data_IF_305717410613
#
_entry.id   IF_305717410613
#
_cell.length_a   1.000
_cell.length_b   1.000
_cell.length_c   1.000
_cell.angle_alpha   90.00
_cell.angle_beta   90.00
_cell.angle_gamma   90.00
#
_symmetry.space_group_name_H-M   'P 1'
#
loop_
_entity.id
_entity.type
_entity.pdbx_description
1 polymer ?
#
# COMPACT_ATOMS: atom_id res chain seq x y z
N UNK A 1 44.42 -26.06 59.47
CA UNK A 1 42.86 -26.14 59.49
C UNK A 1 41.97 -25.28 58.59
N UNK A 2 42.14 -23.78 58.81
CA UNK A 2 40.64 -23.21 57.91
C UNK A 2 40.58 -23.14 56.66
N UNK A 3 41.45 -23.93 55.85
CA UNK A 3 41.77 -24.12 54.18
C UNK A 3 41.14 -25.18 54.09
N UNK A 4 40.80 -26.41 54.56
CA UNK A 4 40.06 -26.75 54.66
C UNK A 4 38.25 -27.16 54.55
N UNK A 5 38.32 -26.54 55.58
CA UNK A 5 36.62 -26.09 55.77
C UNK A 5 35.96 -25.00 54.92
N UNK A 6 36.72 -24.10 54.38
CA UNK A 6 36.60 -23.20 53.38
C UNK A 6 36.06 -24.14 51.85
N UNK A 7 36.90 -25.20 51.63
CA UNK A 7 36.39 -26.14 50.63
C UNK A 7 35.37 -26.98 50.50
N UNK A 8 34.95 -27.11 51.77
CA UNK A 8 33.72 -27.82 52.01
C UNK A 8 32.60 -27.25 52.51
N UNK A 9 33.11 -25.76 52.30
CA UNK A 9 31.96 -25.13 52.54
C UNK A 9 31.17 -24.45 50.73
N UNK A 10 32.51 -24.57 50.05
CA UNK A 10 31.68 -24.00 49.07
C UNK A 10 31.15 -25.48 48.20
N UNK A 11 31.66 -26.67 48.67
CA UNK A 11 30.89 -27.90 48.07
C UNK A 11 29.57 -27.93 48.55
N UNK A 12 29.47 -27.48 49.37
CA UNK A 12 28.22 -27.32 50.00
C UNK A 12 26.84 -26.01 49.47
N UNK A 13 27.47 -25.26 49.03
CA UNK A 13 27.35 -23.93 48.31
C UNK A 13 26.87 -24.17 46.96
N UNK A 14 27.58 -24.88 46.43
CA UNK A 14 27.47 -25.60 44.99
C UNK A 14 26.40 -26.82 44.95
N UNK A 15 26.03 -27.31 46.10
CA UNK A 15 24.97 -28.42 45.85
C UNK A 15 23.55 -27.86 46.17
N UNK A 16 23.48 -26.72 47.07
CA UNK A 16 22.59 -25.88 47.27
C UNK A 16 21.69 -24.57 46.23
N UNK A 17 22.95 -25.10 44.72
CA UNK A 17 22.01 -24.50 43.82
C UNK A 17 20.74 -25.25 43.86
N UNK A 18 19.83 -24.80 44.13
CA UNK A 18 18.03 -25.11 43.60
C UNK A 18 18.57 -25.14 41.94
N UNK A 19 18.07 -26.63 41.34
CA UNK A 19 18.35 -26.30 39.82
C UNK A 19 16.74 -24.95 39.39
N UNK A 20 17.26 -23.92 39.09
CA UNK A 20 15.83 -22.43 38.60
C UNK A 20 15.72 -23.84 37.61
N UNK A 21 14.33 -23.91 38.27
CA UNK A 21 13.13 -24.37 37.31
C UNK A 21 12.51 -23.27 36.72
N UNK A 22 13.18 -22.42 35.56
CA UNK A 22 12.56 -22.37 34.42
C UNK A 22 10.93 -22.79 34.12
N UNK A 23 10.37 -22.58 34.96
CA UNK A 23 8.90 -22.63 34.62
C UNK A 23 8.95 -22.23 33.30
N UNK A 24 9.45 -23.36 32.31
CA UNK A 24 9.17 -23.15 31.24
C UNK A 24 7.50 -23.06 30.79
N UNK A 25 6.73 -21.77 30.47
CA UNK A 25 5.42 -21.74 30.01
C UNK A 25 5.62 -23.12 28.78
N UNK A 26 4.71 -23.92 28.91
CA UNK A 26 4.44 -24.96 28.82
C UNK A 26 5.32 -25.06 27.14
N UNK A 27 6.60 -25.51 26.82
CA UNK A 27 6.59 -25.73 25.46
C UNK A 27 6.26 -26.40 24.33
N UNK A 28 4.77 -27.05 24.77
CA UNK A 28 3.99 -27.53 23.88
C UNK A 28 3.35 -27.17 22.69
N UNK A 29 3.18 -25.45 22.64
CA UNK A 29 2.93 -24.65 21.81
C UNK A 29 3.52 -24.27 21.10
N UNK A 30 5.38 -24.32 21.09
CA UNK A 30 6.17 -24.02 20.25
C UNK A 30 7.14 -25.48 19.81
N UNK A 31 6.45 -26.05 19.12
CA UNK A 31 6.92 -27.23 18.68
C UNK A 31 8.75 -26.69 17.57
N UNK A 32 9.48 -27.41 18.04
CA UNK A 32 11.02 -26.48 17.56
C UNK A 32 10.69 -27.20 15.98
N UNK A 33 10.12 -28.18 15.12
CA UNK A 33 9.67 -28.15 13.91
C UNK A 33 8.64 -26.73 13.32
N UNK A 34 7.93 -26.46 13.72
CA UNK A 34 7.39 -25.32 13.47
C UNK A 34 8.23 -24.17 13.72
N UNK A 35 8.59 -23.89 14.89
CA UNK A 35 9.75 -22.87 14.69
C UNK A 35 10.87 -23.30 13.89
N UNK A 36 11.23 -24.22 13.25
CA UNK A 36 12.20 -24.19 12.30
C UNK A 36 11.62 -23.99 10.77
N UNK A 37 10.42 -24.42 10.68
CA UNK A 37 10.00 -23.59 9.65
C UNK A 37 9.81 -22.18 9.17
N UNK A 38 9.38 -21.87 10.49
CA UNK A 38 9.36 -20.30 10.56
C UNK A 38 10.34 -19.55 10.30
N UNK A 39 11.67 -20.07 10.90
CA UNK A 39 12.69 -19.34 10.87
C UNK A 39 13.22 -19.86 9.42
N UNK A 40 13.09 -20.70 8.93
CA UNK A 40 13.44 -20.91 7.63
C UNK A 40 12.67 -20.00 6.61
N UNK A 41 11.49 -19.72 6.94
CA UNK A 41 10.58 -18.54 6.02
C UNK A 41 11.16 -17.26 6.41
N UNK A 42 11.54 -16.92 7.39
CA UNK A 42 12.26 -15.55 7.88
C UNK A 42 13.12 -15.26 7.02
N UNK A 43 14.16 -16.04 7.10
CA UNK A 43 15.53 -16.59 6.17
C UNK A 43 15.31 -16.39 4.38
N UNK A 44 13.70 -16.81 4.10
CA UNK A 44 13.26 -17.08 2.29
C UNK A 44 12.80 -15.67 2.49
N UNK A 45 12.40 -15.10 3.39
CA UNK A 45 11.87 -13.68 2.94
C UNK A 45 12.93 -12.57 3.13
N UNK A 46 13.65 -12.59 4.26
CA UNK A 46 14.65 -11.36 3.99
C UNK A 46 15.82 -11.87 2.57
N UNK A 47 16.28 -12.93 2.31
CA UNK A 47 16.87 -13.23 1.12
C UNK A 47 15.86 -13.28 -0.18
N UNK A 48 14.21 -12.05 -0.19
CA UNK A 48 13.74 -11.99 -1.37
C UNK A 48 12.87 -13.25 -2.17
N UNK A 49 12.87 -14.35 -1.45
CA UNK A 49 12.31 -15.86 -2.01
C UNK A 49 11.04 -15.65 -1.28
N UNK A 50 10.20 -14.81 -2.11
CA UNK A 50 8.80 -15.06 -1.52
C UNK A 50 8.13 -16.18 -1.74
N UNK A 51 8.45 -17.03 -2.76
CA UNK A 51 6.97 -18.13 -2.85
C UNK A 51 7.94 -19.26 -1.88
N UNK A 52 9.11 -19.76 -1.48
CA UNK A 52 9.96 -20.30 -0.44
C UNK A 52 9.64 -19.44 1.19
N UNK A 53 9.73 -18.66 1.16
CA UNK A 53 9.05 -17.94 1.91
C UNK A 53 7.42 -18.05 2.76
N UNK A 54 6.44 -18.53 2.01
CA UNK A 54 5.39 -18.56 1.82
C UNK A 54 4.91 -20.40 2.08
N UNK A 55 5.86 -20.33 1.42
CA UNK A 55 5.90 -22.24 1.56
C UNK A 55 6.18 -22.91 2.75
N UNK A 56 7.27 -22.42 3.32
CA UNK A 56 7.39 -22.11 5.22
C UNK A 56 6.74 -21.63 6.00
N UNK A 57 5.89 -20.36 5.70
CA UNK A 57 4.66 -20.05 6.66
C UNK A 57 4.34 -21.03 6.44
N UNK A 58 3.67 -21.26 5.16
CA UNK A 58 1.97 -22.43 5.34
C UNK A 58 2.19 -23.67 6.18
N UNK A 59 3.50 -24.14 6.14
CA UNK A 59 3.40 -25.51 6.74
C UNK A 59 4.02 -25.22 8.78
N UNK A 60 3.86 -24.05 8.26
CA UNK A 60 4.09 -23.15 10.35
C UNK A 60 2.20 -22.45 10.54
N UNK A 61 1.49 -22.26 10.12
CA UNK A 61 0.86 -21.75 10.36
C UNK A 61 -0.11 -22.36 11.91
N UNK A 62 0.07 -23.25 12.55
CA UNK A 62 -0.06 -23.30 14.10
C UNK A 62 0.50 -22.34 14.80
N UNK A 63 1.22 -21.80 14.20
CA UNK A 63 2.19 -20.13 14.84
C UNK A 63 1.54 -18.88 14.86
N UNK A 64 0.49 -18.98 14.01
CA UNK A 64 -0.67 -18.17 14.06
C UNK A 64 -1.11 -17.37 14.39
N UNK A 65 -1.38 -18.00 15.56
CA UNK A 65 -2.51 -17.66 17.16
C UNK A 65 -1.60 -17.78 17.96
N UNK A 66 -0.18 -18.21 18.13
CA UNK A 66 0.82 -17.84 19.41
C UNK A 66 2.03 -17.14 18.91
N UNK A 67 2.35 -16.96 18.10
CA UNK A 67 3.40 -15.82 17.59
C UNK A 67 2.99 -14.65 16.60
N UNK A 68 3.03 -13.51 17.47
CA UNK A 68 2.27 -12.13 16.92
C UNK A 68 3.23 -11.39 16.02
N UNK A 69 4.83 -11.93 15.61
CA UNK A 69 5.05 -11.37 14.02
C UNK A 69 5.04 -12.08 13.22
N UNK A 70 4.02 -13.34 13.28
CA UNK A 70 3.99 -14.21 12.39
C UNK A 70 2.70 -14.15 11.13
N UNK A 71 1.86 -13.45 11.78
CA UNK A 71 0.41 -12.67 11.16
C UNK A 71 1.06 -11.64 9.87
N UNK A 72 1.93 -10.79 10.40
CA UNK A 72 2.34 -9.85 9.67
C UNK A 72 2.99 -10.40 8.40
N UNK A 73 4.31 -11.44 8.74
CA UNK A 73 5.23 -12.23 7.72
C UNK A 73 4.42 -12.61 6.95
N UNK A 74 3.45 -13.17 7.24
CA UNK A 74 2.87 -14.34 6.56
C UNK A 74 1.64 -13.65 5.22
N UNK A 75 0.94 -12.36 5.95
CA UNK A 75 0.32 -11.50 4.95
C UNK A 75 0.99 -10.70 4.09
N UNK A 76 2.15 -10.53 4.43
CA UNK A 76 3.15 -9.91 3.55
C UNK A 76 3.83 -11.16 2.39
N UNK A 77 4.15 -12.50 2.45
CA UNK A 77 4.17 -13.10 1.49
C UNK A 77 3.50 -13.56 0.66
N UNK A 78 2.17 -13.22 1.37
CA UNK A 78 0.66 -13.37 0.94
C UNK A 78 0.44 -12.69 -0.79
N UNK A 79 0.86 -11.27 -0.11
CA UNK A 79 0.81 -9.95 -0.96
C UNK A 79 1.88 -9.96 -1.79
N UNK A 80 2.98 -10.35 -1.56
CA UNK A 80 3.81 -10.34 -2.69
C UNK A 80 4.30 -12.07 -3.65
N UNK A 81 3.45 -12.24 -3.49
CA UNK A 81 2.90 -13.87 -4.58
C UNK A 81 1.57 -13.48 -5.23
N UNK A 82 1.17 -12.27 -5.10
CA UNK A 82 0.12 -11.70 -5.72
C UNK A 82 -1.83 -12.64 -5.17
N UNK A 83 -1.26 -12.98 -3.50
CA UNK A 83 -2.35 -13.98 -3.36
C UNK A 83 -3.05 -12.85 -2.04
N UNK A 84 -3.50 -12.00 -2.49
CA UNK A 84 -4.31 -10.52 -2.10
C UNK A 84 -5.17 -11.12 -1.42
N UNK A 85 -6.44 -11.65 -2.00
CA UNK A 85 -7.72 -12.09 -1.60
C UNK A 85 -7.80 -12.66 -0.29
N UNK A 86 -6.76 -13.86 -0.54
CA UNK A 86 -6.08 -14.26 0.94
C UNK A 86 -5.38 -14.03 1.91
N UNK A 87 -4.60 -12.86 1.78
CA UNK A 87 -4.21 -11.74 2.67
C UNK A 87 -5.63 -11.44 3.95
N UNK A 88 -6.30 -11.19 2.68
CA UNK A 88 -7.62 -10.25 3.27
C UNK A 88 -8.37 -11.11 4.20
N UNK A 89 -8.66 -12.33 3.87
CA UNK A 89 -8.76 -13.45 4.35
C UNK A 89 -8.34 -13.94 6.00
N UNK A 90 -6.91 -14.12 5.99
CA UNK A 90 -6.34 -14.12 7.35
C UNK A 90 -6.66 -13.27 7.49
N UNK A 91 -6.42 -11.73 7.45
CA UNK A 91 -6.41 -10.77 8.11
C UNK A 91 -8.16 -10.56 8.98
N UNK A 92 -8.58 -11.12 8.05
CA UNK A 92 -10.46 -11.23 8.81
C UNK A 92 -10.44 -12.20 9.87
N UNK A 93 -10.16 -12.94 9.72
CA UNK A 93 -10.34 -14.11 10.38
C UNK A 93 -8.98 -13.92 12.09
N UNK A 94 -7.94 -13.12 11.71
CA UNK A 94 -7.73 -12.82 12.88
C UNK A 94 -7.49 -11.28 13.32
N UNK A 95 -9.07 -10.73 13.16
CA UNK A 95 -8.81 -9.21 13.49
C UNK A 95 -8.04 -8.29 14.64
N UNK A 96 -8.81 -9.64 16.04
CA UNK A 96 -8.20 -8.88 17.45
C UNK A 96 -6.50 -9.98 17.89
N UNK A 97 -5.67 -10.17 16.67
CA UNK A 97 -4.66 -10.79 17.73
C UNK A 97 -3.15 -9.82 17.15
N UNK A 98 -3.36 -8.71 15.99
CA UNK A 98 -1.93 -8.27 15.77
C UNK A 98 -2.63 -6.63 15.32
N UNK A 99 -1.89 -6.15 15.32
CA UNK A 99 -2.56 -4.44 14.81
C UNK A 99 -1.22 -3.92 14.23
N UNK A 100 -0.70 -3.81 12.91
CA UNK A 100 0.28 -2.96 11.89
C UNK A 100 -0.43 -2.40 11.03
N UNK A 101 0.25 -1.44 10.29
CA UNK A 101 -0.10 -0.57 9.40
C UNK A 101 -0.47 -0.84 8.08
N UNK A 102 0.17 -2.24 7.82
CA UNK A 102 -0.29 -2.69 6.62
C UNK A 102 -1.48 -3.40 6.37
N UNK A 103 -1.95 -4.03 7.60
CA UNK A 103 -3.07 -4.66 7.76
C UNK A 103 -4.05 -3.64 7.72
N UNK A 104 -3.91 -2.68 8.12
CA UNK A 104 -5.38 -1.46 7.82
C UNK A 104 -5.38 -0.67 6.35
N UNK A 105 -3.80 -0.56 6.07
CA UNK A 105 -4.03 -0.13 4.40
C UNK A 105 -4.66 -1.34 3.73
N UNK A 106 -4.43 -2.77 3.64
CA UNK A 106 -4.96 -3.77 2.82
C UNK A 106 -6.73 -3.77 2.88
N UNK A 107 -7.13 -3.68 4.04
CA UNK A 107 -8.13 -3.52 4.46
C UNK A 107 -8.92 -2.08 3.57
N UNK A 108 -8.62 -1.13 4.16
CA UNK A 108 -8.57 0.03 3.00
C UNK A 108 -8.86 -0.01 1.70
N UNK A 109 -7.91 -0.85 1.02
CA UNK A 109 -7.80 -0.58 -0.02
C UNK A 109 -8.80 -1.90 -0.75
N UNK A 110 -9.25 -3.01 0.44
CA UNK A 110 -10.28 -3.85 -0.22
C UNK A 110 -11.68 -3.17 0.32
N UNK A 111 -11.89 -2.55 0.93
CA UNK A 111 -12.76 -1.42 1.24
C UNK A 111 -13.30 -0.76 0.18
N UNK A 112 -12.22 -0.17 -0.50
CA UNK A 112 -12.31 0.76 -1.87
C UNK A 112 -13.09 -0.08 -2.85
N UNK A 113 -12.24 -0.98 -3.23
CA UNK A 113 -12.98 -1.95 -4.27
C UNK A 113 -14.08 -2.73 -4.00
N UNK A 114 -14.60 -2.73 -2.70
CA UNK A 114 -16.14 -2.76 -2.70
C UNK A 114 -17.02 -1.67 -2.37
N UNK A 115 -16.42 -0.23 -3.12
CA UNK A 115 -17.29 0.96 -3.01
C UNK A 115 -17.76 1.63 -1.48
N UNK A 116 -17.16 0.12 -0.46
CA UNK A 116 -17.33 0.65 0.98
C UNK A 116 -16.33 1.64 1.09
N UNK A 117 -16.66 2.97 0.80
CA UNK A 117 -16.02 4.21 1.39
C UNK A 117 -15.81 4.58 2.86
N UNK A 118 -17.52 4.42 3.89
CA UNK A 118 -17.07 4.78 5.23
C UNK A 118 -16.26 3.91 5.58
N UNK A 119 -16.26 2.07 5.28
CA UNK A 119 -15.35 1.78 6.55
C UNK A 119 -14.09 1.82 5.54
N UNK A 120 -13.63 2.18 4.47
CA UNK A 120 -12.44 2.25 4.03
C UNK A 120 -11.76 3.85 5.03
N UNK A 121 -12.57 4.71 5.10
CA UNK A 121 -12.63 6.26 6.56
C UNK A 121 -12.00 5.84 7.43
N UNK A 122 -12.70 4.92 7.80
CA UNK A 122 -12.53 3.67 8.98
C UNK A 122 -11.24 3.25 9.44
N UNK A 123 -10.69 2.44 8.69
CA UNK A 123 -9.63 1.87 8.60
C UNK A 123 -8.47 2.54 8.30
N UNK A 124 -8.38 4.24 6.95
CA UNK A 124 -7.15 4.55 6.70
C UNK A 124 -6.90 5.58 8.24
N UNK A 125 -8.08 6.27 9.02
CA UNK A 125 -7.99 6.76 10.41
C UNK A 125 -6.91 5.81 11.43
N UNK A 126 -7.00 4.26 11.30
CA UNK A 126 -6.18 3.12 11.78
C UNK A 126 -4.90 3.21 11.61
N UNK A 127 -4.55 3.26 10.73
CA UNK A 127 -3.47 3.29 9.99
C UNK A 127 -2.26 4.40 10.84
N UNK A 128 -2.80 5.31 11.54
CA UNK A 128 -1.84 6.15 11.18
C UNK A 128 -1.50 6.18 13.18
N UNK A 129 -1.98 4.77 13.15
CA UNK A 129 -1.51 4.76 14.83
C UNK A 129 -0.41 3.88 15.22
N UNK A 130 -0.44 2.91 14.08
CA UNK A 130 0.71 2.28 13.68
C UNK A 130 1.97 2.64 12.61
N UNK A 131 2.10 3.52 12.64
CA UNK A 131 3.34 3.99 11.19
C UNK A 131 3.62 5.49 11.88
N UNK A 132 4.72 5.41 12.16
CA UNK A 132 5.65 6.74 12.72
C UNK A 132 5.85 7.40 11.30
N UNK A 133 5.03 8.75 11.62
CA UNK A 133 4.70 9.68 10.81
C UNK A 133 5.49 10.51 10.96
N UNK A 134 6.82 10.24 9.14
CA UNK A 134 7.52 11.01 8.38
C UNK A 134 6.72 12.17 7.57
N UNK A 135 7.19 13.19 7.03
CA UNK A 135 6.28 13.85 5.98
C UNK A 135 5.51 13.14 4.87
N UNK A 136 6.66 12.40 4.28
CA UNK A 136 6.22 11.89 3.39
C UNK A 136 5.02 10.62 3.41
N UNK A 137 5.34 9.80 4.34
CA UNK A 137 3.76 8.79 5.20
C UNK A 137 2.89 9.95 5.11
N UNK A 138 2.38 10.94 5.80
CA UNK A 138 1.88 11.70 6.02
C UNK A 138 1.21 12.32 4.58
N UNK A 139 2.29 12.77 3.93
CA UNK A 139 1.74 12.71 2.49
C UNK A 139 0.60 12.12 2.14
N UNK A 140 1.17 10.80 1.75
CA UNK A 140 0.96 9.91 1.27
C UNK A 140 -1.02 8.88 1.92
N UNK A 141 -1.09 9.07 3.16
CA UNK A 141 -2.26 8.62 3.95
C UNK A 141 -3.02 9.99 4.29
N UNK A 142 -2.74 11.22 3.90
CA UNK A 142 -3.76 11.96 3.95
C UNK A 142 -4.22 12.57 2.74
N UNK A 143 -3.08 12.37 1.18
CA UNK A 143 -4.40 12.23 0.28
C UNK A 143 -4.87 11.23 -0.27
N UNK A 144 -4.89 9.83 0.55
CA UNK A 144 -5.40 8.59 -0.08
C UNK A 144 -6.81 8.80 0.90
N UNK A 145 -6.75 9.17 2.10
CA UNK A 145 -8.09 9.85 3.02
C UNK A 145 -8.69 10.72 2.03
N UNK A 146 -8.17 11.74 1.91
CA UNK A 146 -8.91 13.36 0.77
C UNK A 146 -9.72 12.07 -0.41
N UNK A 147 -8.91 11.39 -1.34
CA UNK A 147 -9.37 10.49 -2.33
C UNK A 147 -10.66 9.88 -1.49
N UNK A 148 -10.56 9.23 -0.51
CA UNK A 148 -11.73 8.30 -0.03
C UNK A 148 -12.60 9.44 0.70
N UNK A 149 -12.78 10.28 0.87
CA UNK A 149 -14.10 11.41 1.27
C UNK A 149 -14.53 11.84 0.31
N UNK A 150 -13.65 12.55 -0.95
CA UNK A 150 -13.83 13.39 -2.31
C UNK A 150 -15.55 11.63 -2.97
N UNK A 151 -14.51 10.28 -2.81
CA UNK A 151 -15.74 9.67 -3.21
C UNK A 151 -17.05 9.16 -2.51
N UNK A 152 -16.99 9.47 -0.96
CA UNK A 152 -18.19 9.18 -0.08
C UNK A 152 -19.26 10.24 -0.28
N UNK A 153 -18.17 11.51 0.20
CA UNK A 153 -19.23 12.81 0.33
C UNK A 153 -19.57 14.20 -0.90
N UNK A 154 -19.19 13.34 -1.94
CA UNK A 154 -19.20 14.22 -3.33
C UNK A 154 -18.61 15.31 -3.14
N UNK A 155 -17.70 15.78 -2.61
CA UNK A 155 -17.05 17.21 -2.94
C UNK A 155 -15.70 17.17 -2.50
N UNK A 156 -14.97 17.95 -2.12
CA UNK A 156 -13.66 18.65 -1.90
C UNK A 156 -13.85 18.42 -0.36
N UNK A 157 -12.79 18.19 -0.17
CA UNK A 157 -12.39 18.32 1.80
C UNK A 157 -12.15 20.08 1.76
N UNK A 158 -12.44 20.54 2.63
CA UNK A 158 -12.25 22.32 2.92
C UNK A 158 -10.49 22.44 3.21
N UNK A 159 -9.98 21.64 3.76
CA UNK A 159 -8.84 21.48 4.79
C UNK A 159 -7.60 20.89 3.67
N UNK A 160 -7.36 21.25 2.66
CA UNK A 160 -6.05 20.32 1.03
C UNK A 160 -4.90 20.67 2.21
N UNK A 161 -3.98 20.07 2.09
CA UNK A 161 -2.49 20.23 2.73
C UNK A 161 -2.02 20.33 1.52
N UNK A 162 -0.89 21.18 1.25
CA UNK A 162 -0.08 21.02 0.20
C UNK A 162 1.16 19.86 0.70
N UNK A 163 0.96 19.32 -0.56
CA UNK A 163 2.65 18.13 -0.38
C UNK A 163 2.83 18.52 -1.71
N UNK A 164 2.90 19.27 -2.64
CA UNK A 164 3.62 20.26 -3.52
C UNK A 164 3.04 19.38 -5.30
N UNK A 165 3.78 18.78 -5.69
CA UNK A 165 3.29 17.79 -7.01
C UNK A 165 2.09 16.74 -6.72
N UNK A 166 2.52 16.06 -5.36
CA UNK A 166 1.16 14.76 -5.78
C UNK A 166 0.01 15.37 -5.01
N UNK A 167 0.23 17.03 -4.31
CA UNK A 167 -1.33 17.77 -4.09
C UNK A 167 -2.04 17.69 -5.14
N UNK A 168 -0.94 18.81 -6.38
CA UNK A 168 -1.85 19.04 -7.14
C UNK A 168 -2.02 17.90 -8.09
N UNK A 169 -1.94 16.67 -8.30
CA UNK A 169 -2.23 15.27 -8.67
C UNK A 169 -3.33 15.36 -8.54
N UNK A 170 -3.63 14.99 -7.23
CA UNK A 170 -4.25 14.22 -6.83
C UNK A 170 -5.76 15.01 -6.54
N UNK A 171 -5.56 16.76 -6.14
CA UNK A 171 -6.71 17.52 -6.49
C UNK A 171 -7.31 17.48 -7.88
N UNK A 172 -6.44 17.39 -8.86
CA UNK A 172 -6.60 17.24 -10.36
C UNK A 172 -7.53 16.01 -10.30
N UNK A 173 -7.05 15.33 -10.26
CA UNK A 173 -8.19 13.61 -9.80
C UNK A 173 -9.14 13.65 -9.10
N UNK A 174 -9.31 14.66 -8.27
CA UNK A 174 -10.71 13.95 -7.35
C UNK A 174 -11.41 15.93 -7.81
N UNK A 175 -11.38 16.33 -8.89
CA UNK A 175 -11.91 17.16 -9.05
C UNK A 175 -12.47 16.79 -10.47
N UNK A 176 -11.51 15.92 -11.63
CA UNK A 176 -12.08 15.21 -12.59
C UNK A 176 -13.26 14.36 -11.99
N UNK A 177 -13.12 13.70 -11.00
CA UNK A 177 -14.28 12.62 -10.83
C UNK A 177 -15.51 13.31 -9.92
N UNK A 178 -15.15 14.64 -9.54
CA UNK A 178 -16.41 15.39 -9.17
C UNK A 178 -16.86 15.99 -10.05
N UNK A 179 -16.50 16.09 -11.62
CA UNK A 179 -17.38 16.70 -12.80
C UNK A 179 -17.07 18.47 -12.49
N UNK A 180 -15.82 18.80 -11.22
CA UNK A 180 -15.63 19.97 -10.92
C UNK A 180 -15.52 21.01 -12.33
N UNK A 181 -16.13 22.39 -12.52
CA UNK A 181 -15.77 23.45 -13.73
C UNK A 181 -14.05 23.37 -13.93
N UNK A 182 -13.47 23.63 -12.75
CA UNK A 182 -11.99 23.99 -12.65
C UNK A 182 -11.49 22.47 -13.06
N UNK A 183 -11.53 21.80 -13.26
CA UNK A 183 -10.68 20.68 -13.85
C UNK A 183 -9.90 20.57 -14.89
N UNK A 184 -10.74 21.34 -16.01
CA UNK A 184 -9.67 21.34 -17.07
C UNK A 184 -8.48 22.25 -16.47
N UNK A 185 -8.70 23.48 -15.80
CA UNK A 185 -7.50 24.66 -15.48
C UNK A 185 -6.56 23.61 -14.82
N UNK A 186 -6.76 22.74 -13.76
CA UNK A 186 -6.11 21.92 -13.24
C UNK A 186 -5.13 20.77 -13.72
N UNK A 187 -5.70 20.31 -15.21
CA UNK A 187 -4.95 19.49 -15.81
C UNK A 187 -3.90 20.36 -16.72
N UNK A 188 -4.40 21.40 -17.10
CA UNK A 188 -3.36 22.91 -17.82
C UNK A 188 -2.56 22.95 -17.03
N UNK A 189 -2.49 23.39 -15.38
CA UNK A 189 -1.85 23.54 -14.55
C UNK A 189 -0.66 22.48 -14.41
N UNK A 190 -1.16 21.27 -14.47
CA UNK A 190 -0.33 20.10 -14.25
C UNK A 190 0.72 19.84 -15.32
N UNK A 191 0.23 19.67 -16.56
CA UNK A 191 1.08 19.27 -17.85
C UNK A 191 1.89 20.52 -18.27
N UNK A 192 1.59 21.76 -17.74
CA UNK A 192 2.50 23.09 -17.83
C UNK A 192 3.30 23.24 -16.43
N UNK A 193 3.71 22.15 -15.40
CA UNK A 193 4.59 22.05 -14.82
C UNK A 193 5.81 22.18 -15.36
N UNK A 194 7.10 23.15 -14.78
CA UNK A 194 8.09 22.78 -15.22
C UNK A 194 9.08 22.24 -13.94
N UNK A 195 8.57 22.26 -12.77
CA UNK A 195 9.05 21.63 -11.79
C UNK A 195 10.08 20.13 -11.98
N UNK A 196 8.52 19.62 -12.86
CA UNK A 196 8.43 17.44 -13.09
C UNK A 196 8.21 17.09 -13.71
N UNK A 197 9.00 16.11 -14.31
CA UNK A 197 8.46 15.69 -15.80
C UNK A 197 7.06 14.92 -14.79
N UNK A 198 5.96 15.79 -15.95
CA UNK A 198 4.92 15.14 -15.75
C UNK A 198 3.63 14.90 -16.58
N UNK A 199 4.54 14.64 -17.92
CA UNK A 199 3.94 13.99 -19.24
C UNK A 199 3.40 13.46 -19.11
N UNK A 200 3.09 12.19 -18.61
CA UNK A 200 2.10 10.97 -18.27
C UNK A 200 0.99 11.53 -18.16
N UNK A 201 0.84 12.65 -17.18
CA UNK A 201 -0.45 12.85 -17.18
C UNK A 201 -1.32 13.96 -18.36
N UNK A 202 -0.24 14.03 -19.36
CA UNK A 202 -1.42 14.41 -20.84
C UNK A 202 -2.11 13.37 -21.39
N UNK A 203 -1.76 11.55 -21.17
CA UNK A 203 -2.47 11.14 -21.16
C UNK A 203 -4.06 11.20 -20.25
N UNK A 204 -4.16 11.34 -19.22
CA UNK A 204 -5.44 11.52 -18.67
C UNK A 204 -5.81 12.96 -18.78
N UNK A 205 -5.15 13.75 -19.07
CA UNK A 205 -6.00 15.03 -19.97
C UNK A 205 -6.77 14.88 -21.17
N UNK A 206 -6.32 13.98 -21.66
CA UNK A 206 -6.71 13.51 -23.27
C UNK A 206 -8.39 12.45 -23.12
N UNK A 207 -7.93 12.08 -21.67
CA UNK A 207 -8.96 10.96 -21.59
C UNK A 207 -10.13 12.15 -20.70
N UNK A 208 -9.66 13.27 -20.20
CA UNK A 208 -11.11 14.23 -19.88
C UNK A 208 -11.35 14.90 -20.67
N UNK A 209 -10.88 15.25 -21.66
CA UNK A 209 -11.32 16.11 -22.95
C UNK A 209 -11.79 14.65 -23.72
N UNK A 210 -11.42 13.61 -23.95
CA UNK A 210 -13.03 12.40 -24.72
C UNK A 210 -13.81 12.24 -23.85
N UNK A 211 -13.96 12.27 -22.89
CA UNK A 211 -15.12 11.82 -21.72
C UNK A 211 -16.11 12.89 -22.39
N UNK A 212 -15.61 14.35 -21.98
CA UNK A 212 -16.84 15.33 -22.24
C UNK A 212 -16.89 16.09 -23.87
N UNK A 213 -16.61 15.10 -24.37
CA UNK A 213 -16.83 14.98 -26.36
C UNK A 213 -15.87 16.32 -26.64
N UNK A 214 -14.69 16.78 -26.19
CA UNK A 214 -13.92 17.54 -26.42
C UNK A 214 -12.70 17.12 -27.39
N UNK A 215 -13.10 16.26 -28.51
CA UNK A 215 -12.02 15.60 -29.44
C UNK A 215 -11.36 16.71 -29.90
N UNK A 216 -11.70 17.49 -30.41
CA UNK A 216 -11.45 18.34 -31.41
C UNK A 216 -9.81 19.40 -30.84
N UNK A 217 -10.02 19.10 -29.27
CA UNK A 217 -9.24 19.99 -28.22
C UNK A 217 -8.14 19.02 -28.10
N UNK A 218 -8.69 17.85 -27.89
CA UNK A 218 -7.52 16.42 -27.52
C UNK A 218 -6.79 16.21 -29.15
N UNK A 219 -7.51 16.37 -29.98
CA UNK A 219 -6.07 16.16 -31.18
C UNK A 219 -5.29 17.35 -31.31
N UNK A 220 -5.79 18.52 -31.10
CA UNK A 220 -5.00 19.69 -30.71
C UNK A 220 -3.67 19.34 -29.85
N UNK A 221 -4.01 19.44 -28.62
CA UNK A 221 -2.81 18.89 -27.77
C UNK A 221 -1.79 17.68 -28.16
N UNK A 222 -2.62 16.92 -29.10
CA UNK A 222 -1.54 15.14 -29.49
C UNK A 222 -0.59 15.93 -30.26
N UNK A 223 -1.15 17.11 -31.10
CA UNK A 223 -0.07 17.90 -31.99
C UNK A 223 1.20 18.46 -31.05
N UNK A 224 0.79 19.48 -30.55
CA UNK A 224 1.91 20.14 -29.58
C UNK A 224 2.74 19.89 -28.60
N UNK A 225 2.50 18.32 -28.40
CA UNK A 225 3.38 17.46 -27.68
C UNK A 225 4.62 17.06 -27.67
N UNK A 226 5.14 17.82 -27.37
CA UNK A 226 7.41 17.53 -28.52
C UNK A 226 8.07 16.35 -28.04
N UNK A 227 6.82 15.20 -26.51
CA UNK A 227 7.77 14.06 -25.90
C UNK A 227 6.60 13.25 -26.05
N UNK A 228 6.19 12.97 -27.38
CA UNK A 228 4.98 11.68 -27.13
C UNK A 228 5.60 9.94 -26.99
N UNK A 229 6.89 10.01 -27.59
CA UNK A 229 7.83 9.35 -27.42
C UNK A 229 8.44 8.90 -26.06
N UNK A 230 8.12 9.41 -25.43
CA UNK A 230 8.93 8.88 -23.85
C UNK A 230 7.99 8.51 -23.12
N UNK A 231 6.60 8.03 -23.17
CA UNK A 231 5.50 7.78 -22.59
C UNK A 231 4.47 6.99 -23.72
N UNK A 232 4.68 5.28 -23.45
CA UNK A 232 4.17 4.85 -24.07
C UNK A 232 2.56 4.48 -24.32
N UNK A 233 2.12 5.31 -22.78
CA UNK A 233 0.34 5.69 -22.18
C UNK A 233 -0.12 6.67 -23.38
N UNK A 234 0.93 7.82 -23.48
CA UNK A 234 0.98 8.65 -24.47
C UNK A 234 0.82 8.31 -25.38
N UNK A 235 1.80 7.84 -25.97
CA UNK A 235 2.06 7.57 -27.90
C UNK A 235 0.90 6.73 -27.82
N UNK A 236 0.39 5.71 -27.10
CA UNK A 236 -1.15 4.60 -27.69
C UNK A 236 -2.20 5.45 -27.56
N UNK A 237 -2.61 6.59 -26.34
CA UNK A 237 -3.54 7.77 -26.69
C UNK A 237 -3.60 8.61 -27.78
N UNK A 238 -2.67 9.07 -28.41
CA UNK A 238 -1.88 9.38 -29.26
C UNK A 238 -2.94 8.61 -31.05
N UNK A 239 -2.09 7.58 -30.86
CA UNK A 239 -2.37 6.54 -31.77
C UNK A 239 -3.85 6.58 -32.16
N UNK A 240 -4.75 6.21 -30.62
CA UNK A 240 -5.67 6.09 -30.64
C UNK A 240 -6.77 7.23 -31.02
N UNK A 241 -6.56 8.21 -30.99
CA UNK A 241 -7.18 9.52 -31.15
C UNK A 241 -6.92 10.19 -33.11
N UNK A 242 -6.03 9.82 -33.31
CA UNK A 242 -5.67 9.90 -34.80
C UNK A 242 -6.23 8.79 -35.95
N UNK A 243 -6.74 7.90 -35.29
CA UNK A 243 -7.42 6.73 -36.13
C UNK A 243 -9.14 6.69 -35.55
N UNK A 244 -9.45 7.50 -35.24
CA UNK A 244 -10.76 7.82 -34.81
C UNK A 244 -11.26 6.61 -34.10
N UNK A 245 -10.03 5.93 -33.13
CA UNK A 245 -10.54 5.05 -31.92
C UNK A 245 -10.27 5.29 -30.54
N UNK A 246 -10.75 6.72 -29.99
CA UNK A 246 -10.30 7.26 -29.25
C UNK A 246 -11.24 6.88 -28.07
N UNK A 247 -12.30 6.02 -28.13
CA UNK A 247 -13.14 5.35 -26.86
C UNK A 247 -12.68 4.31 -26.10
N UNK A 248 -11.26 3.52 -26.58
CA UNK A 248 -10.68 2.53 -26.43
C UNK A 248 -9.59 3.64 -24.93
N UNK A 249 -9.40 4.93 -24.92
CA UNK A 249 -8.70 5.94 -23.81
C UNK A 249 -9.86 5.75 -22.56
N UNK A 250 -11.20 5.56 -22.91
CA UNK A 250 -12.17 5.78 -22.01
C UNK A 250 -11.40 4.08 -21.24
N UNK A 251 -11.34 3.39 -22.08
CA UNK A 251 -11.54 1.86 -21.40
C UNK A 251 -9.99 1.76 -20.39
N UNK A 252 -8.92 2.14 -20.44
CA UNK A 252 -8.15 2.28 -19.94
C UNK A 252 -7.93 3.19 -18.69
N UNK A 253 -8.62 4.46 -18.87
CA UNK A 253 -8.92 5.69 -17.47
C UNK A 253 -10.54 6.37 -17.91
N UNK A 254 -11.04 6.56 -16.61
CA UNK A 254 -12.05 7.14 -16.55
C UNK A 254 -12.25 7.96 -15.22
N UNK A 255 -12.26 9.07 -15.47
CA UNK A 255 -12.52 10.43 -14.40
C UNK A 255 -13.95 9.39 -13.87
N UNK A 256 -14.68 9.10 -13.91
CA UNK A 256 -15.95 8.88 -12.92
C UNK A 256 -15.57 7.59 -12.30
N UNK A 257 -14.41 6.63 -12.79
CA UNK A 257 -13.94 5.39 -11.84
C UNK A 257 -13.49 5.28 -10.84
N UNK A 258 -13.41 5.76 -9.36
CA UNK A 258 -12.72 5.22 -8.48
C UNK A 258 -11.71 4.29 -8.52
N UNK A 259 -11.96 3.74 -9.12
CA UNK A 259 -10.69 2.44 -9.56
C UNK A 259 -9.45 3.05 -10.18
N UNK A 260 -10.01 3.54 -10.90
CA UNK A 260 -8.84 4.05 -11.98
C UNK A 260 -8.11 5.12 -11.51
N UNK A 261 -8.81 5.98 -10.27
CA UNK A 261 -8.00 7.43 -9.89
C UNK A 261 -6.52 6.57 -8.58
N UNK A 262 -7.63 5.43 -7.97
CA UNK A 262 -6.88 4.88 -6.99
C UNK A 262 -5.70 4.07 -7.27
N UNK A 263 -6.22 3.30 -8.34
CA UNK A 263 -5.41 2.58 -8.97
C UNK A 263 -3.48 3.68 -9.33
N UNK A 264 -3.99 4.88 -10.18
CA UNK A 264 -2.94 5.81 -10.50
C UNK A 264 -2.11 6.34 -9.63
N UNK A 265 -3.10 6.62 -8.36
CA UNK A 265 -2.33 7.24 -7.04
C UNK A 265 -1.31 5.94 -6.78
N UNK A 266 -1.31 5.05 -6.44
CA UNK A 266 -1.32 3.93 -6.02
C UNK A 266 0.28 3.60 -6.77
N UNK A 267 0.15 3.55 -8.45
CA UNK A 267 1.10 3.75 -9.12
C UNK A 267 2.17 4.63 -8.93
N UNK A 268 1.60 6.36 -8.65
CA UNK A 268 2.68 6.91 -8.34
C UNK A 268 3.08 6.95 -7.29
N UNK A 269 2.63 6.65 -6.33
CA UNK A 269 3.46 6.03 -4.62
C UNK A 269 4.44 5.10 -4.63
N UNK A 270 3.72 3.65 -5.73
CA UNK A 270 5.09 2.86 -6.20
C UNK A 270 6.44 3.42 -6.24
N UNK A 271 6.23 4.69 -7.74
CA UNK A 271 7.33 5.03 -7.82
C UNK A 271 8.04 5.69 -7.06
N UNK A 272 7.48 6.41 -6.29
CA UNK A 272 8.22 7.37 -5.47
C UNK A 272 9.05 6.35 -4.22
N UNK A 273 8.44 5.44 -4.16
CA UNK A 273 9.31 4.18 -3.11
C UNK A 273 10.54 3.50 -3.94
N UNK A 274 10.59 3.50 -5.16
CA UNK A 274 11.39 2.86 -5.97
C UNK A 274 12.92 3.85 -6.35
N UNK A 275 12.42 5.34 -6.11
CA UNK A 275 13.19 6.41 -6.83
C UNK A 275 14.20 6.50 -5.19
#
# INVERSE_FOLDING_TARGET
>A
MLVKNIKFFFIILLLYQNPLHSKSASFDDFDSKNLSKYFSGVVAFENKNNSKALNFFNNSKILLNKHEPYLKRYVYSLVLENKVNQAINVINQNKNKSEFFEKYLLLTIDSLRKDDFSKALDYISETKKYIKLSQFNSAILDNLRDYIFVFNEKKLPNDIKNYGNLSIISTTFQRCYLGDAKTKTFFFKLINNDDADLTRYNFFYLAYLIENNQKEEAKKITEDIKFINTSLLLSQGKNWIENDNEKKISTVFSCQNHNDLISEFLFLISNLYSS
#
